data_IF_339403033518
#
_entry.id   IF_339403033518
#
_cell.length_a   1.000
_cell.length_b   1.000
_cell.length_c   1.000
_cell.angle_alpha   90.00
_cell.angle_beta   90.00
_cell.angle_gamma   90.00
#
_symmetry.space_group_name_H-M   'P 1'
#
loop_
_entity.id
_entity.type
_entity.pdbx_description
1 polymer ?
#
# COMPACT_ATOMS: atom_id res chain seq x y z
N UNK A 1 -10.98 -27.63 62.28
CA UNK A 1 -9.75 -26.53 62.17
C UNK A 1 -9.38 -26.60 60.62
N UNK A 2 -9.87 -25.43 60.08
CA UNK A 2 -9.76 -24.86 58.64
C UNK A 2 -8.68 -24.44 57.95
N UNK A 3 -8.27 -24.62 57.34
CA UNK A 3 -6.89 -24.05 56.77
C UNK A 3 -7.33 -23.04 55.18
N UNK A 4 -7.74 -22.22 54.84
CA UNK A 4 -7.86 -21.69 53.69
C UNK A 4 -7.08 -21.58 52.49
N UNK A 5 -7.03 -21.41 51.44
CA UNK A 5 -5.24 -21.22 50.20
C UNK A 5 -6.02 -19.61 49.83
N UNK A 6 -4.63 -19.02 49.85
CA UNK A 6 -4.04 -17.56 49.83
C UNK A 6 -4.82 -17.22 48.41
N UNK A 7 -5.83 -16.08 48.24
CA UNK A 7 -6.35 -15.00 47.15
C UNK A 7 -5.73 -14.66 46.68
N UNK A 8 -5.19 -15.07 44.99
CA UNK A 8 -4.94 -14.05 44.14
C UNK A 8 -4.82 -12.81 43.84
N UNK A 9 -4.18 -11.67 43.61
CA UNK A 9 -4.47 -10.42 43.69
C UNK A 9 -4.55 -10.17 41.94
N UNK A 10 -6.07 -10.04 41.60
CA UNK A 10 -6.15 -9.23 40.27
C UNK A 10 -5.87 -8.27 39.97
N UNK A 11 -4.97 -8.85 38.52
CA UNK A 11 -4.31 -7.56 37.61
C UNK A 11 -5.15 -6.39 37.42
N UNK A 12 -4.64 -4.94 37.81
CA UNK A 12 -5.49 -3.83 37.68
C UNK A 12 -5.18 -3.48 35.74
N UNK A 13 -6.34 -3.35 34.69
CA UNK A 13 -5.84 -3.21 33.37
C UNK A 13 -5.76 -1.56 33.85
N UNK A 14 -4.80 -1.10 33.13
CA UNK A 14 -4.14 0.29 32.83
C UNK A 14 -4.49 0.40 31.30
N UNK A 15 -6.09 0.72 31.05
CA UNK A 15 -6.23 1.72 30.12
C UNK A 15 -7.10 2.74 30.58
N UNK A 16 -6.73 4.14 30.75
CA UNK A 16 -7.62 5.17 30.57
C UNK A 16 -8.47 5.26 30.00
N UNK A 17 -10.08 5.53 30.12
CA UNK A 17 -10.79 5.22 29.21
C UNK A 17 -11.42 6.84 28.76
N UNK A 18 -11.49 6.58 27.19
CA UNK A 18 -12.13 7.64 26.87
C UNK A 18 -13.97 7.90 27.25
N UNK A 19 -14.30 9.21 27.18
CA UNK A 19 -15.42 9.35 27.85
C UNK A 19 -17.13 8.79 27.67
N UNK A 20 -17.48 7.61 28.13
CA UNK A 20 -18.55 7.27 28.00
C UNK A 20 -19.97 8.19 28.37
N UNK A 21 -21.05 8.22 27.38
CA UNK A 21 -22.08 9.54 27.34
C UNK A 21 -22.72 8.63 28.19
N UNK A 22 -23.49 9.24 29.16
CA UNK A 22 -24.70 9.21 30.35
C UNK A 22 -25.95 8.89 29.26
N UNK A 23 -26.29 8.23 29.72
CA UNK A 23 -27.84 7.43 29.56
C UNK A 23 -28.83 8.43 29.83
N UNK A 24 -29.63 9.17 29.67
CA UNK A 24 -30.71 9.78 29.76
C UNK A 24 -31.84 8.75 30.27
N UNK A 25 -33.11 9.23 31.16
CA UNK A 25 -33.86 8.55 31.94
C UNK A 25 -34.88 8.35 30.78
N UNK A 26 -35.92 7.81 30.64
CA UNK A 26 -37.02 7.08 30.14
C UNK A 26 -38.27 7.79 30.50
N UNK A 27 -39.01 8.19 29.33
CA UNK A 27 -40.43 8.92 29.56
C UNK A 27 -41.39 7.41 29.53
N UNK A 28 -42.42 7.67 30.08
CA UNK A 28 -43.55 7.11 30.87
C UNK A 28 -44.62 6.35 28.90
N UNK A 29 -45.18 5.35 29.65
CA UNK A 29 -45.85 4.31 29.20
C UNK A 29 -47.30 5.37 29.35
N UNK A 30 -48.07 5.34 27.53
CA UNK A 30 -49.12 4.87 27.21
C UNK A 30 -49.10 4.97 25.95
N UNK A 31 -50.84 4.52 25.53
CA UNK A 31 -50.78 3.58 24.48
C UNK A 31 -51.34 3.53 23.10
N UNK A 32 -50.88 3.43 22.37
CA UNK A 32 -51.50 3.45 20.29
C UNK A 32 -51.05 2.24 20.17
N UNK A 33 -52.01 1.62 19.51
CA UNK A 33 -52.91 1.16 18.16
C UNK A 33 -51.96 0.57 17.63
N UNK A 34 -52.01 -0.91 17.18
CA UNK A 34 -51.60 -1.57 15.98
C UNK A 34 -51.59 -1.01 14.36
N UNK A 35 -50.40 -1.45 13.91
CA UNK A 35 -50.71 -1.25 12.30
C UNK A 35 -49.54 -1.99 12.21
N UNK A 36 -49.94 -3.28 11.12
CA UNK A 36 -49.17 -4.47 10.64
C UNK A 36 -48.95 -3.57 8.96
N UNK A 37 -47.20 -3.34 8.76
CA UNK A 37 -47.12 -3.21 7.71
C UNK A 37 -46.44 -4.13 6.85
N UNK A 38 -46.86 -4.63 6.03
CA UNK A 38 -46.26 -5.55 5.02
C UNK A 38 -44.93 -5.84 4.48
N UNK A 39 -44.19 -6.67 4.57
CA UNK A 39 -42.83 -7.11 4.21
C UNK A 39 -42.83 -7.54 2.86
N UNK A 40 -42.36 -6.61 2.16
CA UNK A 40 -41.82 -6.96 0.96
C UNK A 40 -40.54 -7.71 0.68
N UNK A 41 -40.43 -9.27 -0.51
CA UNK A 41 -39.61 -9.72 -0.49
C UNK A 41 -38.26 -9.63 -1.40
N UNK A 42 -37.42 -10.09 -0.49
CA UNK A 42 -35.62 -9.61 -1.23
C UNK A 42 -35.19 -10.46 -2.34
N UNK A 43 -34.86 -9.40 -3.09
CA UNK A 43 -34.43 -9.85 -4.38
C UNK A 43 -32.91 -11.16 -4.17
N UNK A 44 -32.61 -11.89 -4.71
CA UNK A 44 -31.18 -12.76 -4.92
C UNK A 44 -30.76 -11.92 -5.27
N UNK A 45 -29.25 -12.70 -4.50
CA UNK A 45 -27.67 -12.06 -4.97
C UNK A 45 -27.24 -12.83 -6.19
N UNK A 46 -26.26 -11.89 -6.54
CA UNK A 46 -25.56 -12.39 -7.84
C UNK A 46 -24.73 -13.56 -7.45
N UNK A 47 -24.96 -14.28 -8.40
CA UNK A 47 -23.61 -15.82 -8.38
C UNK A 47 -22.19 -15.70 -8.63
N UNK A 48 -21.41 -15.75 -7.50
CA UNK A 48 -20.15 -15.63 -7.43
C UNK A 48 -19.69 -16.69 -8.13
N UNK A 49 -19.66 -17.14 -9.42
CA UNK A 49 -19.72 -18.63 -9.96
C UNK A 49 -19.01 -17.95 -11.75
N UNK A 50 -19.40 -16.56 -12.21
CA UNK A 50 -18.93 -16.32 -13.57
C UNK A 50 -17.02 -16.19 -13.49
N UNK A 51 -16.65 -15.37 -12.67
CA UNK A 51 -15.28 -15.56 -12.53
C UNK A 51 -13.82 -16.54 -12.53
N UNK A 52 -14.63 -17.67 -12.02
CA UNK A 52 -13.63 -18.48 -12.24
C UNK A 52 -14.16 -19.46 -12.99
N UNK A 53 -14.95 -19.54 -14.31
CA UNK A 53 -15.35 -19.70 -15.55
C UNK A 53 -13.74 -18.99 -16.74
N UNK A 54 -13.53 -17.89 -16.04
CA UNK A 54 -13.15 -17.20 -16.67
C UNK A 54 -11.30 -17.43 -16.87
N UNK A 55 -10.90 -17.34 -15.75
CA UNK A 55 -9.80 -17.93 -15.53
C UNK A 55 -9.39 -19.38 -15.95
N UNK A 56 -10.14 -20.54 -15.97
CA UNK A 56 -9.80 -22.19 -16.26
C UNK A 56 -9.67 -22.14 -17.98
N UNK A 57 -10.22 -21.07 -18.95
CA UNK A 57 -10.63 -20.82 -19.99
C UNK A 57 -9.05 -20.51 -20.66
N UNK A 58 -8.64 -19.52 -19.87
CA UNK A 58 -7.31 -18.63 -19.80
C UNK A 58 -5.88 -19.79 -20.08
N UNK A 59 -6.05 -20.88 -19.27
CA UNK A 59 -5.28 -21.71 -18.88
C UNK A 59 -4.99 -22.61 -19.82
N UNK A 60 -6.16 -22.87 -20.22
CA UNK A 60 -6.48 -23.96 -21.63
C UNK A 60 -5.93 -23.53 -22.63
N UNK A 61 -6.29 -22.43 -23.01
CA UNK A 61 -5.67 -21.93 -24.57
C UNK A 61 -4.09 -21.60 -24.16
N UNK A 62 -3.45 -21.04 -23.38
CA UNK A 62 -1.64 -20.88 -23.07
C UNK A 62 -1.05 -21.97 -23.28
N UNK A 63 -1.26 -23.88 -22.76
CA UNK A 63 -1.38 -24.84 -22.93
C UNK A 63 -1.25 -25.48 -23.63
N UNK A 64 -2.72 -25.24 -24.61
CA UNK A 64 -2.89 -25.71 -26.25
C UNK A 64 -1.71 -25.09 -27.01
N UNK A 65 -1.70 -23.80 -26.88
CA UNK A 65 -0.85 -22.83 -27.72
C UNK A 65 0.64 -23.22 -27.97
N UNK A 66 0.83 -23.82 -26.87
CA UNK A 66 2.57 -24.33 -26.04
C UNK A 66 2.55 -25.57 -27.13
N UNK A 67 1.31 -26.57 -27.10
CA UNK A 67 1.70 -27.82 -27.71
C UNK A 67 1.70 -27.71 -28.75
N UNK A 68 0.63 -26.96 -29.56
CA UNK A 68 1.18 -26.79 -31.39
C UNK A 68 2.25 -26.30 -31.41
N UNK A 69 2.68 -25.15 -31.14
CA UNK A 69 3.71 -24.52 -31.51
C UNK A 69 5.02 -25.37 -31.13
N UNK A 70 5.00 -26.44 -30.25
CA UNK A 70 6.38 -27.19 -30.12
C UNK A 70 5.55 -28.24 -31.22
N UNK A 71 4.92 -28.52 -31.63
CA UNK A 71 4.67 -29.87 -32.60
C UNK A 71 5.03 -29.39 -33.89
N UNK A 72 5.17 -28.23 -34.55
CA UNK A 72 5.02 -27.36 -35.76
C UNK A 72 6.67 -27.37 -35.38
N UNK A 73 7.52 -26.71 -34.33
CA UNK A 73 8.86 -27.04 -34.46
C UNK A 73 10.02 -27.99 -34.56
N UNK A 74 9.10 -29.44 -34.27
CA UNK A 74 9.62 -30.69 -34.37
C UNK A 74 9.56 -30.86 -36.00
N UNK A 75 8.11 -30.86 -36.20
CA UNK A 75 7.84 -31.63 -37.80
C UNK A 75 8.50 -30.64 -38.42
N UNK A 76 9.28 -29.74 -38.41
CA UNK A 76 9.86 -28.94 -39.12
C UNK A 76 11.69 -29.14 -38.97
N UNK A 77 12.02 -29.98 -37.84
CA UNK A 77 13.16 -30.28 -38.35
C UNK A 77 13.38 -31.60 -38.35
N UNK A 78 12.10 -32.40 -38.94
CA UNK A 78 12.03 -34.24 -39.05
C UNK A 78 12.70 -33.87 -40.45
N UNK A 79 13.61 -34.24 -40.81
CA UNK A 79 13.93 -34.90 -42.52
C UNK A 79 12.94 -36.16 -43.01
N UNK A 80 12.09 -35.25 -44.09
CA UNK A 80 11.35 -36.56 -45.14
C UNK A 80 12.19 -37.51 -45.47
N UNK A 81 12.24 -38.71 -45.30
CA UNK A 81 12.42 -39.87 -46.03
C UNK A 81 11.53 -40.68 -46.10
N UNK A 82 11.41 -40.75 -47.44
CA UNK A 82 10.66 -41.14 -48.23
C UNK A 82 10.64 -42.75 -47.86
N UNK A 83 9.26 -43.85 -47.70
CA UNK A 83 9.45 -45.19 -47.02
C UNK A 83 10.32 -46.21 -47.86
N UNK A 84 11.45 -46.67 -47.88
CA UNK A 84 12.35 -47.33 -48.34
C UNK A 84 13.15 -48.22 -47.42
N UNK A 85 12.58 -49.60 -47.86
CA UNK A 85 14.03 -50.42 -46.96
C UNK A 85 14.55 -50.13 -45.82
N UNK A 86 14.48 -51.07 -44.60
CA UNK A 86 15.25 -51.16 -43.75
C UNK A 86 16.53 -51.54 -43.41
N UNK A 87 17.26 -50.89 -43.83
CA UNK A 87 18.80 -51.23 -43.79
C UNK A 87 19.21 -51.25 -42.22
N UNK A 88 20.21 -52.14 -42.27
CA UNK A 88 20.52 -52.43 -40.66
C UNK A 88 21.56 -51.14 -40.18
N UNK A 89 21.68 -50.02 -40.68
CA UNK A 89 22.29 -48.77 -39.97
C UNK A 89 21.35 -48.23 -39.41
N UNK A 90 19.76 -48.63 -39.15
CA UNK A 90 18.64 -47.76 -38.51
C UNK A 90 18.97 -48.23 -37.12
N UNK A 91 19.01 -49.80 -37.13
CA UNK A 91 19.07 -50.27 -35.90
C UNK A 91 20.41 -49.97 -35.00
N UNK A 92 21.73 -49.71 -35.76
CA UNK A 92 22.58 -49.14 -34.83
C UNK A 92 22.58 -47.47 -34.86
N UNK A 93 21.98 -46.76 -35.08
CA UNK A 93 21.45 -45.70 -34.64
C UNK A 93 20.77 -45.21 -33.71
N UNK A 94 19.67 -46.03 -33.41
CA UNK A 94 18.27 -46.48 -32.13
C UNK A 94 19.38 -46.86 -31.16
N UNK A 95 19.92 -47.87 -31.15
CA UNK A 95 20.97 -48.45 -30.28
C UNK A 95 22.07 -47.16 -29.56
N UNK A 96 22.40 -46.50 -30.19
CA UNK A 96 23.36 -45.41 -29.58
C UNK A 96 22.46 -44.32 -29.28
N UNK A 97 21.12 -43.72 -29.57
CA UNK A 97 20.46 -43.06 -29.12
C UNK A 97 19.45 -43.59 -28.05
N UNK A 98 19.51 -44.78 -27.68
CA UNK A 98 19.12 -45.10 -26.57
C UNK A 98 19.89 -45.24 -25.77
N UNK A 99 21.55 -45.97 -25.73
CA UNK A 99 22.37 -45.81 -25.01
C UNK A 99 22.94 -44.43 -24.16
N UNK A 100 22.68 -43.86 -25.47
CA UNK A 100 23.00 -41.78 -25.24
C UNK A 100 21.35 -41.26 -23.89
N UNK A 101 20.42 -41.60 -24.26
CA UNK A 101 19.35 -41.43 -23.92
C UNK A 101 19.27 -42.35 -21.78
N UNK A 102 19.94 -43.73 -21.72
CA UNK A 102 20.23 -44.08 -20.64
C UNK A 102 21.35 -43.50 -19.84
N UNK A 103 22.33 -42.82 -20.30
CA UNK A 103 23.70 -41.69 -20.22
C UNK A 103 23.02 -40.48 -19.48
N UNK A 104 22.22 -39.71 -20.39
CA UNK A 104 20.92 -38.79 -19.75
C UNK A 104 20.08 -38.93 -18.71
N UNK A 105 19.38 -40.00 -18.65
CA UNK A 105 18.82 -40.71 -17.36
C UNK A 105 19.69 -40.89 -16.11
N UNK A 106 20.82 -41.58 -16.24
CA UNK A 106 21.43 -41.70 -15.26
C UNK A 106 22.60 -40.31 -14.77
N UNK A 107 22.71 -39.17 -15.45
CA UNK A 107 22.82 -38.10 -15.39
C UNK A 107 21.80 -37.20 -14.90
N UNK A 108 20.85 -37.50 -15.35
CA UNK A 108 19.41 -36.38 -14.26
C UNK A 108 19.44 -37.23 -13.00
N UNK A 109 19.42 -38.37 -12.93
CA UNK A 109 19.27 -38.81 -11.69
C UNK A 109 20.33 -38.95 -10.56
N UNK A 110 21.75 -38.60 -10.99
CA UNK A 110 22.59 -37.87 -10.02
C UNK A 110 22.19 -36.46 -9.62
N UNK A 111 22.05 -35.39 -10.31
CA UNK A 111 21.35 -34.06 -9.92
C UNK A 111 20.32 -34.19 -9.56
N UNK A 112 19.25 -35.17 -9.53
CA UNK A 112 17.89 -35.05 -8.53
C UNK A 112 18.60 -35.07 -6.94
N UNK A 113 19.60 -36.29 -7.21
CA UNK A 113 20.36 -36.70 -5.97
C UNK A 113 21.15 -35.65 -4.94
N UNK A 114 21.78 -34.83 -5.79
CA UNK A 114 22.84 -33.98 -5.20
C UNK A 114 21.55 -32.61 -5.10
N UNK A 115 20.28 -32.43 -5.85
CA UNK A 115 19.57 -31.37 -5.52
C UNK A 115 19.17 -31.81 -3.59
N UNK A 116 18.71 -33.32 -3.72
CA UNK A 116 18.20 -33.60 -2.52
C UNK A 116 18.71 -33.19 -1.50
N UNK A 117 20.04 -33.68 -1.43
CA UNK A 117 21.06 -33.68 -0.51
C UNK A 117 21.10 -31.83 -0.19
N UNK A 118 21.06 -31.17 -1.00
CA UNK A 118 21.33 -29.57 -1.00
C UNK A 118 19.79 -29.08 0.06
N UNK A 119 18.52 -29.95 -0.11
CA UNK A 119 17.26 -29.44 0.18
C UNK A 119 17.55 -30.15 2.22
N UNK A 120 18.10 -31.33 2.00
CA UNK A 120 18.37 -31.89 3.49
C UNK A 120 19.01 -30.53 4.07
N UNK A 121 20.15 -30.19 3.89
CA UNK A 121 21.05 -29.49 4.78
C UNK A 121 20.83 -28.19 4.55
N UNK A 122 19.70 -27.89 3.81
CA UNK A 122 18.79 -26.15 3.87
C UNK A 122 17.83 -27.02 5.00
N UNK A 123 17.17 -27.64 4.80
CA UNK A 123 16.24 -28.08 5.95
C UNK A 123 16.72 -28.22 7.44
N UNK A 124 17.50 -28.99 7.75
CA UNK A 124 18.58 -28.98 8.66
C UNK A 124 19.17 -27.86 9.25
N UNK A 125 19.74 -26.92 8.11
CA UNK A 125 20.30 -25.53 8.50
C UNK A 125 19.27 -24.48 9.28
N UNK A 126 17.69 -24.84 8.79
CA UNK A 126 16.15 -23.95 9.06
C UNK A 126 15.90 -24.49 10.51
N UNK A 127 16.28 -26.07 10.63
CA UNK A 127 15.50 -26.44 12.08
C UNK A 127 16.72 -25.76 12.84
N UNK A 128 17.92 -26.05 12.93
CA UNK A 128 19.17 -25.34 14.03
C UNK A 128 18.90 -23.74 14.11
N UNK A 129 18.18 -23.45 13.03
CA UNK A 129 18.20 -21.58 13.48
C UNK A 129 16.87 -21.80 14.14
N UNK A 130 15.64 -22.23 13.59
CA UNK A 130 14.49 -22.34 14.41
C UNK A 130 14.43 -22.93 16.21
N UNK A 131 15.68 -24.00 16.31
CA UNK A 131 16.26 -24.16 18.01
C UNK A 131 16.68 -23.55 18.60
N UNK A 132 17.92 -22.66 18.18
CA UNK A 132 18.22 -21.48 18.50
C UNK A 132 17.24 -20.22 18.79
N UNK A 133 16.40 -19.89 17.43
CA UNK A 133 15.49 -18.79 18.30
C UNK A 133 14.61 -19.42 19.64
N UNK A 134 14.40 -20.64 19.58
CA UNK A 134 13.30 -21.05 20.27
C UNK A 134 14.25 -21.04 21.80
N UNK A 135 15.14 -20.81 21.96
CA UNK A 135 16.47 -20.93 22.64
C UNK A 135 16.39 -19.34 23.60
N UNK A 136 16.58 -18.79 22.56
CA UNK A 136 16.64 -17.31 22.49
C UNK A 136 15.41 -16.73 23.32
N UNK A 137 14.08 -16.89 22.89
CA UNK A 137 12.73 -17.01 23.09
C UNK A 137 12.88 -17.13 24.54
N UNK A 138 12.93 -18.19 24.94
CA UNK A 138 13.08 -18.33 25.97
C UNK A 138 14.06 -17.61 27.28
N UNK A 139 14.71 -17.35 26.68
CA UNK A 139 15.74 -16.41 27.68
C UNK A 139 15.70 -15.07 27.98
N UNK A 140 14.72 -14.64 26.64
CA UNK A 140 13.89 -13.38 26.23
C UNK A 140 12.80 -12.90 27.88
N UNK A 141 12.07 -13.99 28.33
CA UNK A 141 10.76 -13.78 29.18
C UNK A 141 11.35 -13.40 30.54
N UNK A 142 12.23 -13.10 31.02
CA UNK A 142 12.75 -12.15 32.03
C UNK A 142 12.15 -10.95 32.11
N UNK A 143 11.41 -11.00 32.59
CA UNK A 143 10.08 -9.88 33.20
C UNK A 143 10.54 -9.04 34.75
N UNK A 144 11.61 -7.45 34.65
CA UNK A 144 12.46 -7.51 36.02
C UNK A 144 10.84 -6.55 36.18
N UNK A 145 10.38 -7.41 37.63
CA UNK A 145 9.45 -6.79 38.66
C UNK A 145 9.54 -5.28 38.85
N UNK A 146 8.63 -4.47 38.56
CA UNK A 146 8.96 -3.06 39.27
C UNK A 146 9.13 -2.82 40.87
N UNK A 147 10.28 -2.47 41.42
CA UNK A 147 10.13 -2.15 42.68
C UNK A 147 11.28 -1.13 42.25
N UNK A 148 10.11 0.14 42.54
CA UNK A 148 10.89 1.24 43.15
C UNK A 148 11.98 1.59 44.34
N UNK A 149 13.46 1.18 44.05
CA UNK A 149 14.12 1.37 45.00
C UNK A 149 15.02 2.63 44.18
N UNK A 150 15.58 3.83 44.90
CA UNK A 150 16.27 5.24 44.25
C UNK A 150 17.68 4.65 44.18
N UNK A 151 18.29 3.90 42.69
CA UNK A 151 18.88 4.27 42.01
C UNK A 151 20.44 4.97 42.32
N UNK A 152 21.35 4.74 42.75
CA UNK A 152 22.56 5.79 43.48
C UNK A 152 23.61 5.59 41.93
N UNK A 153 24.24 6.55 42.00
CA UNK A 153 25.25 6.87 40.86
C UNK A 153 26.06 5.68 40.56
N UNK A 154 26.33 4.51 41.40
CA UNK A 154 26.64 3.52 41.62
C UNK A 154 26.06 2.84 40.32
N UNK A 155 24.75 2.59 40.22
CA UNK A 155 24.04 1.90 40.26
C UNK A 155 23.87 1.85 38.65
N UNK A 156 23.89 3.04 37.84
CA UNK A 156 24.23 3.76 36.21
C UNK A 156 25.10 2.87 35.60
N UNK A 157 26.31 2.52 36.00
CA UNK A 157 27.29 1.80 35.29
C UNK A 157 27.35 0.35 35.47
N UNK A 158 26.42 -0.04 35.92
CA UNK A 158 25.70 -1.48 36.22
C UNK A 158 24.69 -1.53 35.33
N UNK A 159 23.74 -0.77 35.40
CA UNK A 159 22.85 -0.62 34.11
C UNK A 159 23.15 0.03 32.73
N UNK A 160 23.95 0.53 32.42
CA UNK A 160 25.07 0.74 31.30
C UNK A 160 25.59 -0.33 30.93
N UNK A 161 26.13 -1.57 32.07
CA UNK A 161 27.18 -3.15 31.48
C UNK A 161 25.45 -3.70 31.06
N UNK A 162 24.39 -3.38 31.62
CA UNK A 162 22.60 -4.48 31.47
C UNK A 162 22.15 -4.01 30.20
N UNK A 163 22.90 -2.78 29.33
CA UNK A 163 22.10 -2.36 28.30
C UNK A 163 22.69 -3.95 27.52
N UNK A 164 21.65 -4.49 26.81
CA UNK A 164 22.15 -6.05 26.03
C UNK A 164 23.00 -5.12 24.90
N UNK A 165 24.39 -5.66 24.42
CA UNK A 165 25.14 -5.04 23.95
C UNK A 165 24.20 -5.71 22.68
N UNK A 166 23.95 -4.94 21.92
CA UNK A 166 22.91 -4.90 20.43
C UNK A 166 23.69 -5.95 19.73
N UNK A 167 23.58 -7.43 20.07
CA UNK A 167 24.22 -8.31 19.67
C UNK A 167 23.94 -7.69 17.75
N UNK A 168 24.97 -8.41 16.87
CA UNK A 168 24.47 -7.91 15.86
C UNK A 168 23.96 -8.47 15.22
N UNK A 169 22.77 -10.09 15.42
CA UNK A 169 21.64 -10.42 14.81
C UNK A 169 20.79 -9.64 15.84
N UNK A 170 20.50 -9.04 16.57
CA UNK A 170 19.84 -7.85 17.26
C UNK A 170 19.85 -6.88 16.05
N UNK A 171 20.67 -6.49 15.84
CA UNK A 171 21.06 -4.97 15.40
C UNK A 171 20.19 -5.17 13.84
N UNK A 172 20.58 -6.43 13.03
CA UNK A 172 19.95 -6.78 11.92
C UNK A 172 18.24 -6.82 12.03
N UNK A 173 18.07 -7.54 12.94
CA UNK A 173 16.37 -7.82 13.28
C UNK A 173 15.54 -6.26 13.41
N UNK A 174 16.49 -5.32 14.13
CA UNK A 174 15.79 -3.89 14.51
C UNK A 174 15.90 -3.30 12.89
N UNK A 175 16.91 -3.59 11.75
CA UNK A 175 16.86 -3.12 11.26
C UNK A 175 15.69 -3.69 9.85
N UNK A 176 15.88 -4.83 10.17
CA UNK A 176 14.70 -5.53 9.00
C UNK A 176 13.42 -4.80 9.59
N UNK A 177 12.72 -5.26 10.64
CA UNK A 177 11.74 -4.15 11.11
C UNK A 177 11.69 -2.79 10.86
N UNK A 178 12.42 -1.86 11.05
CA UNK A 178 12.29 -0.46 10.65
C UNK A 178 12.01 -0.68 8.55
N UNK A 179 12.67 -1.38 7.72
CA UNK A 179 12.57 -1.96 6.84
C UNK A 179 11.03 -1.65 6.17
N UNK A 180 10.94 -2.92 7.55
CA UNK A 180 9.37 -3.43 6.97
C UNK A 180 8.67 -2.14 7.16
N UNK A 181 8.55 -1.03 8.05
CA UNK A 181 7.44 -0.02 8.78
C UNK A 181 7.18 0.70 7.56
N UNK A 182 9.38 0.92 6.99
CA UNK A 182 8.73 1.90 5.79
C UNK A 182 8.03 1.29 5.05
N UNK A 183 8.15 -0.02 4.43
CA UNK A 183 7.33 -0.50 3.21
C UNK A 183 5.55 -0.22 3.75
N UNK A 184 5.40 -0.22 4.73
CA UNK A 184 3.91 -0.60 5.08
C UNK A 184 3.40 0.81 5.26
N UNK A 185 4.46 1.79 5.31
CA UNK A 185 3.81 3.50 5.44
C UNK A 185 3.70 3.72 3.64
N UNK A 186 4.43 3.08 2.84
CA UNK A 186 4.69 3.25 1.22
C UNK A 186 3.35 2.16 0.72
N UNK A 187 2.97 1.16 1.19
CA UNK A 187 1.57 0.38 1.15
C UNK A 187 0.51 1.04 1.61
N UNK A 188 0.42 1.41 2.35
CA UNK A 188 -0.59 2.52 2.99
C UNK A 188 -1.27 3.59 1.99
N UNK A 189 -0.08 4.19 1.70
CA UNK A 189 -0.32 5.87 0.87
C UNK A 189 -0.44 5.31 0.05
N UNK A 190 -0.12 3.95 -0.92
CA UNK A 190 -0.49 3.35 -2.17
C UNK A 190 -2.11 2.54 -2.52
N UNK A 191 -2.52 2.10 -0.90
CA UNK A 191 -4.11 1.69 -1.18
C UNK A 191 -4.95 2.44 -0.44
N UNK A 192 -4.44 3.56 0.14
CA UNK A 192 -5.53 4.20 0.75
C UNK A 192 -5.41 6.38 0.75
N UNK A 193 -3.85 6.63 -0.57
CA UNK A 193 -4.40 7.59 -0.46
C UNK A 193 -3.33 8.38 0.87
N UNK A 194 -3.19 7.46 1.75
CA UNK A 194 -2.57 8.30 3.14
C UNK A 194 -1.45 9.55 2.91
N UNK A 195 -2.16 10.69 2.87
CA UNK A 195 -0.71 11.74 3.57
C UNK A 195 0.04 11.30 4.66
N UNK A 196 -0.50 11.44 6.11
CA UNK A 196 0.43 11.12 6.80
C UNK A 196 1.25 10.35 6.44
N UNK A 197 1.28 8.70 5.59
CA UNK A 197 2.20 7.46 5.67
C UNK A 197 2.81 7.86 4.35
N UNK A 198 2.68 9.00 3.49
CA UNK A 198 3.80 9.53 2.60
C UNK A 198 5.04 10.66 3.49
N UNK A 199 4.06 11.53 4.86
CA UNK A 199 5.10 12.03 5.21
C UNK A 199 6.05 11.47 6.41
N UNK A 200 5.43 10.45 6.86
CA UNK A 200 6.68 9.67 7.45
C UNK A 200 7.71 9.04 6.78
N UNK A 201 7.77 8.44 5.83
CA UNK A 201 8.82 8.11 4.85
C UNK A 201 9.53 9.63 4.59
N UNK A 202 8.90 10.53 3.92
CA UNK A 202 9.50 11.76 4.08
C UNK A 202 10.68 12.19 5.59
N UNK A 203 9.99 11.86 6.62
CA UNK A 203 10.24 12.05 7.75
C UNK A 203 11.61 11.15 8.03
N UNK A 204 11.78 10.31 8.16
CA UNK A 204 12.46 8.63 7.76
C UNK A 204 13.60 9.12 7.42
N UNK A 205 13.44 10.07 5.95
CA UNK A 205 14.74 10.01 4.79
C UNK A 205 15.81 11.14 5.43
N UNK A 206 14.82 11.64 6.68
CA UNK A 206 15.25 13.13 7.32
C UNK A 206 15.95 13.04 8.35
N UNK A 207 15.67 11.78 9.25
CA UNK A 207 16.08 11.32 10.48
C UNK A 207 17.62 11.04 10.58
N UNK A 208 18.77 12.10 11.41
CA UNK A 208 19.68 11.39 11.47
C UNK A 208 19.62 10.01 12.55
N UNK A 209 18.41 9.33 12.53
CA UNK A 209 18.79 8.75 13.92
C UNK A 209 18.54 7.22 12.91
N UNK A 210 17.71 7.17 11.32
CA UNK A 210 17.61 6.35 10.51
C UNK A 210 18.74 6.57 9.29
N UNK A 211 19.56 6.70 9.80
CA UNK A 211 20.93 7.23 8.37
C UNK A 211 21.28 5.83 7.69
N UNK A 212 21.08 4.84 8.28
CA UNK A 212 21.15 3.51 7.54
C UNK A 212 19.82 3.27 6.51
N UNK A 213 19.12 3.15 6.80
CA UNK A 213 18.10 3.17 6.33
C UNK A 213 17.11 4.51 5.22
N UNK A 214 18.08 5.36 4.98
CA UNK A 214 17.75 6.50 4.27
C UNK A 214 17.55 5.93 2.59
N UNK A 215 18.10 5.73 1.69
CA UNK A 215 17.98 4.47 0.70
C UNK A 215 16.84 3.67 1.00
N UNK A 216 16.29 2.91 1.79
CA UNK A 216 15.13 2.30 1.90
C UNK A 216 14.18 2.89 1.80
N UNK A 217 14.05 4.33 2.38
CA UNK A 217 13.01 5.36 2.48
C UNK A 217 13.00 5.91 1.51
N UNK A 218 13.55 6.33 0.73
CA UNK A 218 14.13 6.67 -0.66
C UNK A 218 13.54 5.81 -1.66
N UNK A 219 13.61 4.81 -1.68
CA UNK A 219 13.21 4.05 -2.74
C UNK A 219 11.51 3.69 -2.24
N UNK A 220 11.02 3.73 -1.01
CA UNK A 220 9.60 3.27 -1.06
C UNK A 220 8.96 4.71 -1.19
N UNK A 221 9.43 5.55 -1.25
CA UNK A 221 8.91 6.99 -1.71
C UNK A 221 9.30 7.31 -2.91
N UNK A 222 10.08 6.82 -3.87
CA UNK A 222 10.02 6.64 -5.11
C UNK A 222 8.59 5.89 -5.93
N UNK A 223 8.44 4.46 -4.94
CA UNK A 223 7.30 3.87 -5.31
C UNK A 223 6.06 3.77 -5.21
N UNK A 224 5.83 4.88 -4.30
CA UNK A 224 4.93 5.88 -4.08
C UNK A 224 4.75 6.57 -5.13
N UNK A 225 5.65 7.71 -5.17
CA UNK A 225 5.77 8.87 -6.60
C UNK A 225 5.48 8.01 -7.94
N UNK A 226 5.97 6.47 -8.44
CA UNK A 226 5.73 6.07 -9.36
C UNK A 226 4.31 5.43 -9.61
N UNK A 227 3.70 5.07 -8.55
CA UNK A 227 2.15 4.49 -9.01
C UNK A 227 1.43 6.04 -8.96
N UNK A 228 1.33 6.78 -8.06
CA UNK A 228 0.66 8.22 -8.68
C UNK A 228 1.37 8.69 -9.40
N UNK A 229 2.18 8.53 -9.94
CA UNK A 229 2.62 9.51 -11.72
C UNK A 229 1.98 8.31 -12.71
N UNK A 230 1.65 7.30 -12.62
CA UNK A 230 1.27 6.30 -13.61
C UNK A 230 -0.39 6.20 -13.24
N UNK A 231 -0.73 6.15 -12.38
CA UNK A 231 -2.57 6.53 -11.68
C UNK A 231 -3.42 7.28 -12.16
N UNK A 232 -4.59 7.10 -12.78
CA UNK A 232 -5.51 8.05 -13.29
C UNK A 232 -6.28 8.52 -11.94
N UNK A 233 -6.48 10.10 -11.46
CA UNK A 233 -6.92 9.92 -10.25
C UNK A 233 -8.52 10.66 -9.91
N UNK A 234 -9.16 10.42 -11.15
CA UNK A 234 -10.46 10.53 -11.25
C UNK A 234 -11.09 9.38 -12.22
N UNK A 235 -12.15 8.76 -12.10
CA UNK A 235 -12.56 8.43 -12.66
C UNK A 235 -13.67 9.05 -13.81
N UNK A 236 -13.27 9.12 -15.09
CA UNK A 236 -13.59 10.08 -16.28
C UNK A 236 -15.13 10.29 -16.23
N UNK A 237 -15.87 9.17 -15.95
CA UNK A 237 -17.21 9.56 -15.42
C UNK A 237 -17.72 9.83 -13.86
N UNK A 238 -17.12 10.14 -13.30
CA UNK A 238 -17.66 10.74 -12.26
C UNK A 238 -17.88 12.29 -12.28
N UNK A 239 -19.01 12.56 -11.86
CA UNK A 239 -19.69 14.08 -11.61
C UNK A 239 -20.54 14.32 -10.18
N UNK A 240 -19.93 15.45 -9.84
CA UNK A 240 -20.50 16.15 -8.72
C UNK A 240 -21.90 16.17 -8.11
N UNK A 241 -22.33 15.33 -7.23
CA UNK A 241 -23.75 14.84 -6.87
C UNK A 241 -24.45 17.13 -6.08
N UNK A 242 -24.49 17.88 -7.50
CA UNK A 242 -24.30 18.92 -7.36
C UNK A 242 -25.87 19.20 -6.86
N UNK A 243 -27.10 18.64 -6.66
CA UNK A 243 -28.56 19.33 -6.09
C UNK A 243 -28.64 18.36 -4.72
N UNK A 244 -27.68 17.33 -4.22
CA UNK A 244 -27.26 16.98 -2.81
C UNK A 244 -26.25 17.79 -2.35
N UNK A 245 -25.20 18.48 -2.32
CA UNK A 245 -24.23 19.24 -2.10
C UNK A 245 -24.62 20.50 -1.71
N UNK A 246 -25.61 21.13 -3.04
CA UNK A 246 -25.91 22.78 -2.76
C UNK A 246 -27.38 22.82 -2.82
N UNK A 247 -28.17 22.23 -2.04
CA UNK A 247 -29.86 22.32 -1.99
C UNK A 247 -30.46 23.91 -1.99
N UNK A 248 -29.57 24.84 -1.38
CA UNK A 248 -30.55 25.89 -1.61
C UNK A 248 -30.14 26.59 -2.63
N UNK A 249 -29.12 26.39 -3.71
CA UNK A 249 -28.80 27.25 -5.03
C UNK A 249 -29.28 26.73 -6.18
N UNK A 250 -29.62 27.75 -7.12
CA UNK A 250 -30.28 27.17 -8.27
C UNK A 250 -29.12 26.38 -9.29
N UNK A 251 -28.16 25.62 -8.51
CA UNK A 251 -27.33 25.04 -9.57
C UNK A 251 -27.56 24.12 -9.61
N UNK A 252 -27.77 23.60 -11.14
CA UNK A 252 -27.76 22.19 -11.44
C UNK A 252 -27.05 21.29 -12.49
N UNK A 253 -26.17 21.91 -12.74
CA UNK A 253 -25.11 20.88 -13.35
C UNK A 253 -23.75 22.12 -12.42
N UNK A 254 -22.38 20.74 -12.74
CA UNK A 254 -20.94 20.86 -12.44
C UNK A 254 -20.88 22.61 -13.30
N UNK A 255 -20.89 23.14 -14.56
CA UNK A 255 -20.59 23.78 -15.13
C UNK A 255 -21.48 24.97 -14.82
N UNK A 256 -22.40 25.18 -13.47
CA UNK A 256 -22.95 26.29 -13.05
C UNK A 256 -22.10 26.91 -11.98
N UNK A 257 -21.11 25.71 -11.40
CA UNK A 257 -20.52 26.09 -10.10
C UNK A 257 -19.88 27.11 -10.44
N UNK A 258 -19.67 28.53 -9.32
CA UNK A 258 -18.93 29.19 -9.30
C UNK A 258 -17.14 29.06 -8.45
N UNK A 259 -16.25 29.59 -8.85
CA UNK A 259 -15.12 29.33 -8.22
C UNK A 259 -15.01 29.33 -6.77
N UNK A 260 -16.06 30.19 -6.28
CA UNK A 260 -16.16 30.60 -4.41
C UNK A 260 -16.65 29.28 -4.20
N UNK A 261 -18.11 28.64 -4.87
CA UNK A 261 -18.43 27.03 -4.78
C UNK A 261 -17.47 26.07 -4.25
N UNK A 262 -16.57 26.24 -4.95
CA UNK A 262 -15.74 24.93 -5.42
C UNK A 262 -14.45 25.40 -4.47
N UNK A 263 -14.14 26.40 -4.39
CA UNK A 263 -13.11 26.39 -3.26
C UNK A 263 -13.68 26.32 -1.40
N UNK A 264 -15.25 26.09 -1.54
CA UNK A 264 -15.65 25.91 -0.28
C UNK A 264 -15.40 24.32 -0.11
N UNK A 265 -16.08 23.95 -1.38
CA UNK A 265 -16.34 22.05 -1.49
C UNK A 265 -14.91 21.34 -1.09
N UNK A 266 -13.63 22.25 -1.46
CA UNK A 266 -12.00 21.63 -1.66
C UNK A 266 -11.68 21.79 -0.22
N UNK A 267 -11.98 23.13 0.55
CA UNK A 267 -11.83 23.58 2.21
C UNK A 267 -12.53 22.42 2.96
N UNK A 268 -13.51 21.80 2.79
CA UNK A 268 -14.37 21.25 3.55
C UNK A 268 -13.82 19.52 3.92
N UNK A 269 -12.92 19.56 4.88
CA UNK A 269 -12.17 17.96 4.55
C UNK A 269 -13.62 16.83 5.03
N UNK A 270 -14.51 17.49 5.59
CA UNK A 270 -16.53 16.28 5.83
C UNK A 270 -16.56 16.00 4.11
N UNK A 271 -16.18 16.88 3.20
CA UNK A 271 -17.00 16.28 1.79
C UNK A 271 -16.05 15.32 1.76
N UNK A 272 -16.64 14.14 0.81
CA UNK A 272 -16.07 12.79 0.05
C UNK A 272 -14.68 13.60 -0.36
N UNK A 273 -13.62 12.86 -0.42
CA UNK A 273 -12.40 12.81 -1.30
C UNK A 273 -12.49 13.15 -2.53
N UNK A 274 -13.72 12.57 -3.27
CA UNK A 274 -13.87 12.54 -4.62
C UNK A 274 -14.46 13.89 -5.00
N UNK A 275 -15.25 14.70 -4.29
CA UNK A 275 -15.86 15.96 -4.72
C UNK A 275 -14.79 16.98 -4.01
N UNK A 276 -13.82 16.78 -3.05
CA UNK A 276 -12.92 17.69 -3.55
C UNK A 276 -11.77 17.78 -4.43
N UNK A 277 -11.47 16.37 -4.43
CA UNK A 277 -10.55 16.07 -6.06
C UNK A 277 -11.16 16.59 -7.37
N UNK A 278 -12.91 16.23 -7.72
CA UNK A 278 -13.43 16.84 -8.66
C UNK A 278 -13.83 18.52 -8.74
N UNK A 279 -13.82 19.15 -7.43
CA UNK A 279 -13.11 20.83 -7.13
C UNK A 279 -12.55 20.81 -7.61
N UNK A 280 -11.06 20.33 -7.06
CA UNK A 280 -10.06 20.52 -7.54
C UNK A 280 -9.29 20.79 -9.00
N UNK A 281 -10.11 19.44 -10.29
CA UNK A 281 -10.05 19.24 -11.33
C UNK A 281 -11.18 20.42 -11.91
N UNK A 282 -12.24 20.74 -11.27
CA UNK A 282 -12.98 21.97 -12.40
C UNK A 282 -12.25 23.69 -12.06
N UNK A 283 -11.58 23.79 -10.83
CA UNK A 283 -10.84 24.96 -10.83
C UNK A 283 -9.50 24.93 -11.73
N UNK A 284 -9.30 24.25 -12.98
CA UNK A 284 -8.30 24.63 -13.78
C UNK A 284 -8.87 25.37 -14.76
N UNK A 285 -9.81 26.31 -14.92
CA UNK A 285 -10.31 27.42 -15.93
C UNK A 285 -11.16 28.53 -15.37
N UNK A 286 -10.56 28.25 -13.90
CA UNK A 286 -10.86 29.46 -12.76
C UNK A 286 -10.27 30.76 -13.26
N UNK A 287 -10.66 31.90 -13.00
CA UNK A 287 -9.59 33.12 -13.56
C UNK A 287 -9.55 33.43 -11.71
N UNK A 288 -9.81 32.94 -10.90
CA UNK A 288 -9.95 33.42 -9.28
C UNK A 288 -8.06 33.35 -9.55
N UNK A 289 -7.93 34.52 -8.90
CA UNK A 289 -6.15 35.09 -8.32
C UNK A 289 -6.12 33.78 -6.77
N UNK A 290 -7.23 33.95 -6.49
CA UNK A 290 -7.07 33.07 -4.19
C UNK A 290 -6.67 31.50 -4.89
N UNK A 291 -7.18 30.72 -6.19
CA UNK A 291 -7.30 29.58 -6.69
C UNK A 291 -5.74 28.90 -6.74
N UNK A 292 -4.84 29.55 -6.82
CA UNK A 292 -3.48 29.07 -6.67
C UNK A 292 -2.81 29.09 -5.28
N UNK A 293 -3.52 30.04 -4.13
CA UNK A 293 -2.96 30.09 -2.85
C UNK A 293 -3.99 28.98 -2.68
N UNK A 294 -4.84 28.60 -2.85
CA UNK A 294 -6.23 27.62 -2.45
C UNK A 294 -5.76 26.03 -2.88
N UNK A 295 -5.23 25.92 -4.33
CA UNK A 295 -4.55 24.48 -4.41
C UNK A 295 -3.54 24.34 -3.88
N UNK A 296 -2.01 25.41 -3.23
CA UNK A 296 -1.16 25.29 -2.61
C UNK A 296 -1.20 24.61 -1.82
N UNK A 297 -2.13 25.21 -0.79
CA UNK A 297 -2.69 24.96 0.60
C UNK A 297 -3.21 23.28 0.52
N UNK A 298 -4.17 23.51 -0.23
CA UNK A 298 -4.62 21.68 -0.27
C UNK A 298 -3.69 20.74 -0.94
N UNK A 299 -2.51 20.52 -1.48
CA UNK A 299 -1.46 20.12 -1.83
C UNK A 299 -0.53 19.53 -0.68
N UNK A 300 -0.65 20.59 0.32
CA UNK A 300 0.08 20.71 1.41
C UNK A 300 -0.50 19.82 2.36
N UNK A 301 -2.14 20.35 2.91
CA UNK A 301 -2.73 19.78 4.19
C UNK A 301 -3.76 18.76 4.01
N UNK A 302 -3.95 18.63 2.31
CA UNK A 302 -5.42 17.26 2.39
C UNK A 302 -4.76 16.02 2.65
N UNK A 303 -5.61 15.14 3.45
CA UNK A 303 -5.16 14.16 3.98
C UNK A 303 -4.71 12.69 2.52
N UNK A 304 -5.72 13.45 1.76
CA UNK A 304 -5.68 12.15 0.41
C UNK A 304 -5.16 12.98 -0.42
N UNK A 305 -3.69 11.89 -0.96
CA UNK A 305 -2.51 12.23 -1.82
C UNK A 305 -3.34 12.61 -3.24
N UNK A 306 -4.56 11.53 -3.53
CA UNK A 306 -5.08 12.11 -4.80
C UNK A 306 -5.97 13.33 -5.36
N UNK A 307 -6.06 13.73 -3.79
CA UNK A 307 -6.43 15.00 -3.47
C UNK A 307 -5.80 16.12 -3.97
N UNK A 308 -4.81 15.78 -3.29
CA UNK A 308 -3.66 16.36 -3.55
C UNK A 308 -2.44 16.56 -5.03
N UNK A 309 -2.57 15.63 -5.48
CA UNK A 309 -1.97 15.64 -6.48
C UNK A 309 -3.33 15.71 -7.53
N UNK A 310 -3.83 16.38 -7.52
CA UNK A 310 -5.10 16.49 -8.35
C UNK A 310 -5.06 17.99 -8.49
N UNK A 311 -4.33 18.77 -7.23
CA UNK A 311 -4.30 20.17 -6.67
C UNK A 311 -2.78 20.54 -7.57
N UNK A 312 -2.17 19.04 -7.13
CA UNK A 312 -1.05 19.97 -8.04
C UNK A 312 -0.71 19.81 -9.61
N UNK A 313 -1.72 18.58 -10.19
CA UNK A 313 -1.73 19.03 -12.11
C UNK A 313 -2.56 20.02 -11.88
N UNK A 314 -3.48 20.91 -11.34
CA UNK A 314 -4.57 21.91 -11.27
C UNK A 314 -3.44 22.81 -11.55
N UNK A 315 -3.19 23.26 -10.38
CA UNK A 315 -1.79 24.53 -10.36
C UNK A 315 -0.97 24.56 -11.54
N UNK A 316 -0.34 23.56 -12.02
CA UNK A 316 0.71 23.19 -12.82
C UNK A 316 -0.19 23.80 -14.04
N UNK A 317 -1.25 22.96 -14.38
CA UNK A 317 -1.74 23.53 -15.95
C UNK A 317 -2.49 25.23 -15.75
N UNK A 318 -2.57 25.63 -14.53
CA UNK A 318 -2.61 27.03 -14.56
C UNK A 318 -1.41 27.76 -14.63
N UNK A 319 -0.04 27.19 -14.48
CA UNK A 319 1.09 28.38 -14.14
C UNK A 319 1.76 27.87 -15.30
N UNK A 320 1.68 26.98 -16.00
CA UNK A 320 2.34 26.42 -17.63
C UNK A 320 3.57 25.47 -16.82
N UNK A 321 3.57 25.45 -15.60
CA UNK A 321 5.00 24.42 -15.73
C UNK A 321 4.62 23.57 -15.04
N UNK A 322 5.48 22.59 -14.77
CA UNK A 322 5.93 20.67 -14.63
C UNK A 322 6.16 20.86 -13.54
N UNK A 323 5.93 20.07 -12.31
CA UNK A 323 7.02 20.06 -10.96
C UNK A 323 7.22 18.66 -11.13
N UNK A 324 8.29 18.03 -10.17
CA UNK A 324 8.21 16.77 -9.53
C UNK A 324 6.67 16.43 -8.68
N UNK A 325 6.45 15.17 -8.62
CA UNK A 325 4.90 14.90 -7.86
C UNK A 325 5.34 14.93 -6.02
N UNK A 326 4.78 15.50 -5.55
CA UNK A 326 4.76 15.91 -4.24
C UNK A 326 6.16 16.66 -3.98
N UNK A 327 6.67 17.19 -4.61
CA UNK A 327 8.08 17.90 -4.51
C UNK A 327 7.92 19.40 -3.92
N UNK A 328 6.52 19.69 -2.40
CA UNK A 328 6.37 20.65 -2.02
C UNK A 328 7.44 22.43 -1.90
N UNK A 329 8.47 21.85 -1.43
CA UNK A 329 9.35 22.69 -0.96
C UNK A 329 9.68 23.71 -2.33
N UNK A 330 9.96 22.98 -3.63
CA UNK A 330 10.30 23.06 -4.77
C UNK A 330 9.41 23.66 -5.49
N UNK A 331 7.74 23.21 -5.17
CA UNK A 331 6.86 24.06 -5.67
C UNK A 331 6.39 25.66 -5.43
N UNK A 332 6.81 25.69 -3.61
CA UNK A 332 6.90 26.81 -2.83
C UNK A 332 7.83 27.51 -3.48
N UNK A 333 9.31 27.55 -3.28
CA UNK A 333 10.13 28.29 -3.64
C UNK A 333 10.01 28.99 -4.53
N UNK A 334 9.54 28.41 -5.85
CA UNK A 334 9.07 28.78 -7.23
C UNK A 334 8.28 29.62 -6.94
N UNK A 335 6.67 29.45 -6.40
CA UNK A 335 5.72 30.13 -6.22
C UNK A 335 6.27 32.15 -5.45
N UNK A 336 6.77 31.79 -4.47
CA UNK A 336 7.20 32.78 -3.99
C UNK A 336 7.85 33.99 -4.88
N UNK A 337 8.75 33.06 -5.43
CA UNK A 337 9.74 33.35 -6.71
C UNK A 337 8.97 34.55 -7.59
N UNK A 338 7.87 33.87 -7.94
CA UNK A 338 7.42 34.47 -8.88
C UNK A 338 5.97 35.66 -8.45
N UNK A 339 6.72 36.20 -6.90
CA UNK A 339 5.37 37.47 -6.64
C UNK A 339 4.29 36.70 -5.39
N UNK A 340 4.11 35.21 -5.26
CA UNK A 340 3.26 34.76 -4.47
C UNK A 340 2.08 35.23 -5.06
N UNK A 341 1.03 35.48 -3.81
CA UNK A 341 -0.34 36.20 -4.06
C UNK A 341 -0.49 37.64 -4.19
N UNK A 342 -0.04 38.18 -5.07
CA UNK A 342 -0.05 39.36 -5.51
C UNK A 342 -0.91 39.30 -6.84
N UNK A 343 -1.86 40.01 -6.60
CA UNK A 343 -3.05 39.87 -7.72
C UNK A 343 -1.85 40.13 -9.04
N UNK A 344 -2.47 39.01 -9.86
CA UNK A 344 -1.47 38.99 -11.54
C UNK A 344 -1.40 40.66 -11.69
N UNK A 345 -0.69 41.11 -12.17
CA UNK A 345 -0.46 42.71 -12.57
C UNK A 345 -0.65 42.75 -14.11
N UNK A 346 -2.39 42.63 -14.38
CA UNK A 346 -2.82 42.71 -15.55
C UNK A 346 -1.35 43.48 -16.38
N UNK A 347 -1.27 42.22 -17.50
CA UNK A 347 -0.62 42.74 -18.62
C UNK A 347 -1.02 43.73 -19.34
N UNK A 348 -0.50 45.05 -18.44
CA UNK A 348 -1.23 46.10 -19.74
C UNK A 348 -0.51 45.83 -21.16
N UNK A 349 -1.87 45.70 -22.26
CA UNK A 349 -0.70 45.41 -23.58
C UNK A 349 0.37 46.71 -24.14
N UNK A 350 0.91 46.88 -24.42
CA UNK A 350 1.95 48.09 -24.85
C UNK A 350 1.11 48.92 -25.66
N UNK A 351 0.34 49.46 -26.02
CA UNK A 351 0.28 50.55 -26.71
C UNK A 351 -0.73 50.20 -28.15
N UNK A 352 -2.04 50.10 -27.73
CA UNK A 352 -2.60 50.50 -29.07
C UNK A 352 -3.91 51.56 -28.96
#
# INVERSE_FOLDING_TARGET
MAETPPSSPARKPLLKDAPESTPAPAPARAPSTAQRKKQEPTKPTSSVWKPALILSAVQFVFVGGLALWGSSYLAQKAPTSSPGAASPEVSASMKVALDQANAQIAALQRQLDAQGEERAKTQSRLQEMADRMALVIQQSSFVPSADTARVSDQDASQVAAMMPSVTPATGELILIKERNRLTSYADKAIATGSRESLQALVEAMMDPAMKNLTHAAQAEFKRVQAYYDMGISIDPGYTLPVRELFKDSPVTREADLSPAQLHGLMQDAKQPWEARLRSAFLLRSSTEAETNALLLKVLKEDPILDVAKQAQITFENRVGRKFRLFDIPSIEAWWQAQGGDKPALKMIEPGK
#
